data_IF_923857326172
#
_entry.id   IF_923857326172
#
_cell.length_a   1.000
_cell.length_b   1.000
_cell.length_c   1.000
_cell.angle_alpha   90.00
_cell.angle_beta   90.00
_cell.angle_gamma   90.00
#
_symmetry.space_group_name_H-M   'P 1'
#
loop_
_entity.id
_entity.type
_entity.pdbx_description
1 polymer ?
#
# COMPACT_ATOMS: atom_id res chain seq x y z
N UNK A 1 47.57 11.49 -30.38
CA UNK A 1 46.08 11.01 -30.10
C UNK A 1 45.83 9.74 -30.13
N UNK A 2 45.60 9.28 -28.91
CA UNK A 2 44.68 8.10 -28.35
C UNK A 2 43.73 8.74 -27.90
N UNK A 3 42.38 8.74 -28.75
CA UNK A 3 41.02 8.71 -28.12
C UNK A 3 40.44 7.63 -27.46
N UNK A 4 40.00 7.69 -26.36
CA UNK A 4 39.34 7.31 -25.59
C UNK A 4 37.88 7.05 -26.21
N UNK A 5 37.53 5.83 -26.57
CA UNK A 5 36.22 5.57 -26.38
C UNK A 5 35.41 5.77 -25.00
N UNK A 6 34.57 6.98 -24.50
CA UNK A 6 33.73 6.67 -23.39
C UNK A 6 32.34 6.13 -23.89
N UNK A 7 32.10 4.49 -22.90
CA UNK A 7 30.73 4.23 -23.30
C UNK A 7 30.37 4.44 -22.54
N UNK A 8 29.09 5.07 -23.03
CA UNK A 8 27.73 5.05 -22.43
C UNK A 8 27.21 4.17 -22.26
N UNK A 9 26.94 3.79 -20.91
CA UNK A 9 26.23 2.80 -19.89
C UNK A 9 24.56 3.18 -20.10
N UNK A 10 24.04 2.89 -20.86
CA UNK A 10 22.41 3.28 -20.90
C UNK A 10 22.33 2.34 -19.71
N UNK A 11 21.41 2.71 -18.22
CA UNK A 11 21.10 1.73 -17.24
C UNK A 11 19.56 1.81 -17.68
N UNK A 12 19.09 0.96 -18.60
CA UNK A 12 17.62 0.59 -18.72
C UNK A 12 16.98 0.82 -17.36
N UNK A 13 16.49 1.04 -16.65
CA UNK A 13 15.44 0.55 -15.18
C UNK A 13 15.00 -0.05 -16.16
N UNK A 14 14.66 -1.51 -16.41
CA UNK A 14 13.15 -2.14 -16.53
C UNK A 14 12.67 -2.35 -15.19
N UNK A 15 11.68 -1.28 -15.55
CA UNK A 15 10.35 -1.88 -15.10
C UNK A 15 9.46 -1.81 -16.63
N UNK A 16 9.00 -3.15 -17.10
CA UNK A 16 8.00 -3.06 -17.54
C UNK A 16 6.76 -2.27 -17.33
N UNK A 17 6.57 -1.30 -18.40
CA UNK A 17 5.37 -0.19 -18.16
C UNK A 17 4.08 -0.94 -17.99
N UNK A 18 3.20 -0.85 -16.75
CA UNK A 18 2.20 -0.98 -16.34
C UNK A 18 1.10 -0.98 -17.82
N UNK A 19 -0.22 -1.93 -17.98
CA UNK A 19 -1.19 -1.70 -19.05
C UNK A 19 -1.36 -0.41 -18.68
N UNK A 20 -2.23 0.15 -19.58
CA UNK A 20 -2.87 1.07 -19.65
C UNK A 20 -4.32 1.27 -18.47
N UNK A 21 -4.43 2.05 -17.53
CA UNK A 21 -5.83 1.70 -16.80
C UNK A 21 -6.93 1.41 -17.70
N UNK A 22 -7.85 0.44 -17.43
CA UNK A 22 -9.06 0.58 -17.73
C UNK A 22 -10.08 0.49 -16.57
N UNK A 23 -11.48 1.29 -17.09
CA UNK A 23 -12.37 1.34 -16.45
C UNK A 23 -13.08 0.34 -16.28
N UNK A 24 -13.34 -0.62 -14.89
CA UNK A 24 -14.50 -1.86 -14.73
C UNK A 24 -15.23 -1.26 -13.42
N UNK A 25 -16.18 -2.07 -13.37
CA UNK A 25 -17.49 -1.76 -12.50
C UNK A 25 -16.72 -2.71 -11.52
N UNK A 26 -17.19 -2.30 -9.94
CA UNK A 26 -17.05 -3.33 -8.55
C UNK A 26 -17.43 -4.50 -9.42
N UNK A 27 -18.44 -5.17 -9.78
CA UNK A 27 -18.89 -6.63 -9.87
C UNK A 27 -17.47 -7.44 -10.69
N UNK A 28 -17.24 -6.55 -11.77
CA UNK A 28 -16.31 -6.85 -12.84
C UNK A 28 -14.84 -7.39 -11.74
N UNK A 29 -14.13 -6.46 -11.46
CA UNK A 29 -13.60 -6.06 -10.61
C UNK A 29 -13.36 -7.35 -9.39
N UNK A 30 -14.44 -7.42 -8.78
CA UNK A 30 -14.46 -8.58 -8.18
C UNK A 30 -14.30 -9.98 -8.37
N UNK A 31 -15.06 -10.70 -9.84
CA UNK A 31 -14.99 -11.42 -10.48
C UNK A 31 -13.59 -11.66 -10.89
N UNK A 32 -12.90 -11.01 -11.31
CA UNK A 32 -11.58 -11.17 -11.82
C UNK A 32 -10.53 -11.54 -10.71
N UNK A 33 -10.71 -11.05 -9.46
CA UNK A 33 -9.96 -10.94 -7.97
C UNK A 33 -10.28 -12.49 -7.51
N UNK A 34 -10.73 -13.24 -8.09
CA UNK A 34 -11.24 -15.07 -7.24
C UNK A 34 -10.26 -15.75 -7.60
N UNK A 35 -9.24 -16.76 -7.13
CA UNK A 35 -9.14 -16.48 -5.41
C UNK A 35 -8.52 -15.67 -5.35
N UNK A 36 -8.15 -15.26 -4.12
CA UNK A 36 -7.14 -14.52 -3.57
C UNK A 36 -6.25 -14.87 -2.58
N UNK A 37 -4.66 -14.44 -2.19
CA UNK A 37 -3.80 -15.06 -1.14
C UNK A 37 -3.52 -13.76 -0.89
N UNK A 38 -3.27 -13.80 0.70
CA UNK A 38 -2.20 -12.88 1.63
C UNK A 38 -0.91 -13.19 1.78
N UNK A 39 -0.03 -12.16 1.31
CA UNK A 39 1.34 -12.06 1.43
C UNK A 39 1.04 -11.74 3.48
N UNK A 40 0.97 -12.44 3.98
CA UNK A 40 1.21 -12.43 5.75
C UNK A 40 2.46 -11.98 6.23
N UNK A 41 2.51 -12.02 7.35
CA UNK A 41 4.04 -11.90 8.32
C UNK A 41 5.09 -11.06 7.43
N UNK A 42 5.07 -10.17 6.18
CA UNK A 42 5.81 -9.81 5.68
C UNK A 42 6.11 -7.75 5.76
N UNK A 43 5.52 -7.42 4.54
CA UNK A 43 5.55 -6.23 4.87
C UNK A 43 4.73 -5.39 6.14
N UNK A 44 3.65 -6.25 6.74
CA UNK A 44 2.86 -6.13 8.37
C UNK A 44 4.06 -6.40 9.16
N UNK A 45 4.50 -7.28 8.93
CA UNK A 45 5.60 -7.26 9.92
C UNK A 45 6.75 -6.01 11.03
N UNK A 46 6.14 -6.25 12.13
CA UNK A 46 6.68 -5.46 12.98
C UNK A 46 8.76 -5.50 13.70
N UNK A 47 9.94 -4.97 13.82
CA UNK A 47 9.46 -3.50 13.45
C UNK A 47 9.72 -3.12 11.48
N UNK A 48 9.80 -3.88 10.83
CA UNK A 48 10.09 -4.04 9.55
C UNK A 48 10.06 -5.44 8.45
N UNK A 49 10.18 -5.32 7.72
CA UNK A 49 9.40 -6.85 6.23
C UNK A 49 10.96 -7.21 7.15
N UNK A 50 11.07 -8.61 7.26
CA UNK A 50 12.63 -9.71 7.70
C UNK A 50 12.07 -10.24 9.04
N UNK A 51 11.15 -9.08 9.86
CA UNK A 51 11.64 -9.33 11.27
C UNK A 51 10.60 -10.75 11.68
N UNK A 52 9.47 -11.21 11.27
CA UNK A 52 8.63 -11.95 11.27
C UNK A 52 9.03 -13.38 10.75
N UNK A 53 8.84 -12.86 9.32
CA UNK A 53 9.26 -14.03 8.27
C UNK A 53 10.53 -13.14 6.82
N UNK A 54 10.89 -14.24 6.53
CA UNK A 54 11.93 -13.85 5.29
C UNK A 54 11.36 -12.45 4.68
N UNK A 55 12.17 -11.77 3.71
CA UNK A 55 11.29 -10.53 2.48
C UNK A 55 10.94 -11.18 1.53
N UNK A 56 9.62 -10.90 0.80
CA UNK A 56 9.30 -11.79 -0.42
C UNK A 56 9.98 -11.46 -1.75
N UNK A 57 10.00 -12.55 -2.45
CA UNK A 57 10.84 -12.38 -3.79
C UNK A 57 10.39 -12.34 -5.07
N UNK A 58 10.33 -11.71 -6.17
CA UNK A 58 9.46 -11.86 -6.96
C UNK A 58 8.64 -13.00 -7.74
N UNK A 59 9.98 -14.42 -7.41
CA UNK A 59 9.14 -15.60 -7.54
C UNK A 59 7.91 -16.04 -7.23
N UNK A 60 7.61 -15.35 -5.67
CA UNK A 60 6.58 -15.75 -5.30
C UNK A 60 5.39 -15.17 -5.89
N UNK A 61 5.14 -14.15 -6.67
CA UNK A 61 3.90 -13.81 -7.25
C UNK A 61 3.61 -14.22 -8.62
N UNK A 62 4.46 -14.81 -9.39
CA UNK A 62 4.67 -15.72 -10.17
C UNK A 62 4.27 -17.28 -9.74
N UNK A 63 4.61 -17.80 -8.77
CA UNK A 63 4.03 -19.17 -8.23
C UNK A 63 2.60 -19.14 -7.74
N UNK A 64 2.44 -18.14 -7.38
CA UNK A 64 0.99 -18.03 -6.35
C UNK A 64 0.05 -18.15 -8.15
N UNK A 65 0.48 -16.84 -8.90
CA UNK A 65 -0.56 -16.91 -10.15
C UNK A 65 -0.27 -18.14 -11.52
N UNK A 66 0.48 -18.79 -11.12
CA UNK A 66 0.84 -20.23 -11.46
C UNK A 66 -0.34 -21.31 -10.98
N UNK A 67 -0.53 -21.10 -9.24
CA UNK A 67 -0.98 -21.87 -8.88
C UNK A 67 -2.46 -21.75 -8.86
N UNK A 68 -2.89 -20.64 -9.78
CA UNK A 68 -4.69 -20.40 -9.75
C UNK A 68 -5.30 -18.86 -9.43
N UNK A 69 -4.27 -18.21 -8.42
CA UNK A 69 -4.33 -17.06 -8.02
C UNK A 69 -4.59 -15.83 -8.29
N UNK A 70 -5.48 -15.03 -8.52
CA UNK A 70 -6.17 -13.72 -9.46
C UNK A 70 -5.90 -12.50 -8.28
N UNK A 71 -5.78 -12.68 -7.12
CA UNK A 71 -5.38 -11.91 -6.63
C UNK A 71 -4.31 -11.80 -5.40
N UNK A 72 -3.77 -10.89 -4.95
CA UNK A 72 -2.74 -11.14 -3.67
C UNK A 72 -3.61 -9.58 -2.60
N UNK A 73 -3.47 -9.73 -1.59
CA UNK A 73 -3.52 -8.56 -0.32
C UNK A 73 -2.08 -8.71 0.51
N UNK A 74 -1.71 -7.76 0.15
CA UNK A 74 -0.18 -6.85 0.62
C UNK A 74 -0.44 -6.45 1.91
N UNK A 75 -0.78 -6.90 2.61
CA UNK A 75 -0.51 -6.10 4.67
C UNK A 75 0.67 -5.65 4.76
N UNK A 76 0.49 -4.00 5.16
CA UNK A 76 1.79 -3.33 4.84
C UNK A 76 1.16 -2.68 6.64
N UNK A 77 2.44 -2.17 7.69
CA UNK A 77 2.67 -1.47 8.60
C UNK A 77 3.78 -0.76 8.65
N UNK A 78 3.05 0.76 8.92
CA UNK A 78 3.90 1.94 8.89
C UNK A 78 4.64 2.49 10.13
N UNK A 79 4.36 2.37 11.58
CA UNK A 79 4.82 2.42 12.90
C UNK A 79 6.13 2.93 12.79
N UNK A 80 6.78 2.29 12.70
CA UNK A 80 8.26 2.55 12.73
C UNK A 80 8.89 2.91 11.47
N UNK A 81 8.36 3.51 10.58
CA UNK A 81 8.82 4.06 8.96
C UNK A 81 8.28 5.25 9.42
N UNK A 82 8.13 5.83 9.81
CA UNK A 82 7.85 7.65 10.02
C UNK A 82 9.19 8.02 10.43
N UNK A 83 9.58 8.76 9.97
CA UNK A 83 11.02 9.71 9.81
C UNK A 83 11.36 11.44 10.84
N UNK A 84 9.71 11.80 10.47
CA UNK A 84 9.12 12.65 11.05
C UNK A 84 7.93 12.65 12.25
N UNK A 85 7.92 13.74 13.03
CA UNK A 85 6.69 14.07 14.08
C UNK A 85 5.44 14.96 13.21
N UNK A 86 4.81 15.20 14.25
CA UNK A 86 4.00 16.27 13.55
C UNK A 86 4.82 17.23 13.35
N UNK A 87 3.51 18.18 12.34
CA UNK A 87 2.93 18.09 11.72
C UNK A 87 3.06 17.22 10.24
N UNK A 88 4.27 16.88 9.82
CA UNK A 88 4.81 16.41 8.73
C UNK A 88 4.16 14.77 8.48
N UNK A 89 4.74 14.18 9.28
CA UNK A 89 4.28 12.56 9.97
C UNK A 89 5.10 12.10 8.35
N UNK A 90 6.68 12.66 7.87
CA UNK A 90 7.34 12.01 6.44
C UNK A 90 7.77 10.63 6.63
N UNK A 91 7.37 9.48 6.02
CA UNK A 91 7.31 8.02 5.93
C UNK A 91 8.98 7.77 5.41
N UNK A 92 9.84 6.69 5.61
CA UNK A 92 10.94 6.70 5.35
C UNK A 92 10.78 6.68 3.99
N UNK A 93 11.70 7.35 3.04
CA UNK A 93 11.48 7.11 1.42
C UNK A 93 12.01 5.91 1.14
N UNK A 94 12.66 5.33 1.93
CA UNK A 94 13.40 3.75 1.86
C UNK A 94 12.14 2.47 1.83
N UNK A 95 11.06 2.58 3.09
CA UNK A 95 9.98 1.98 3.32
C UNK A 95 9.23 2.30 1.76
N UNK A 96 8.91 3.23 1.60
CA UNK A 96 7.77 3.53 0.19
C UNK A 96 8.76 2.94 -0.94
N UNK A 97 9.78 2.91 -1.15
CA UNK A 97 10.33 2.39 -2.05
C UNK A 97 10.36 1.00 -2.32
N UNK A 98 10.50 0.40 -1.06
CA UNK A 98 10.18 -1.09 -1.02
C UNK A 98 8.78 -1.46 -1.23
N UNK A 99 7.82 -0.52 -0.36
CA UNK A 99 6.49 -0.57 -1.22
C UNK A 99 5.87 -0.90 -2.42
N UNK A 100 6.79 -0.08 -3.41
CA UNK A 100 5.86 0.19 -4.27
C UNK A 100 6.84 -0.95 -5.57
N UNK A 101 8.10 -0.99 -5.19
CA UNK A 101 8.52 -2.46 -5.64
C UNK A 101 7.92 -3.71 -5.34
N UNK A 102 7.04 -4.27 -4.34
CA UNK A 102 6.57 -5.19 -3.85
C UNK A 102 5.07 -5.26 -5.12
N UNK A 103 4.70 -4.28 -4.95
CA UNK A 103 3.49 -3.76 -5.57
C UNK A 103 3.88 -3.95 -7.29
N UNK A 104 4.86 -3.42 -7.73
CA UNK A 104 4.54 -3.43 -9.35
C UNK A 104 5.44 -4.65 -9.09
N UNK A 105 6.27 -5.38 -8.61
CA UNK A 105 6.13 -7.21 -8.97
C UNK A 105 4.83 -7.98 -8.66
N UNK A 106 3.87 -7.67 -7.87
CA UNK A 106 2.69 -8.28 -8.06
C UNK A 106 2.32 -7.73 -9.53
N UNK A 107 1.62 -6.30 -9.57
CA UNK A 107 0.94 -6.17 -11.03
C UNK A 107 1.94 -6.42 -11.79
N UNK A 108 3.35 -7.20 -11.97
CA UNK A 108 3.70 -7.27 -13.64
C UNK A 108 3.19 -8.90 -13.97
N UNK A 109 2.95 -9.36 -12.49
CA UNK A 109 2.10 -10.87 -13.00
C UNK A 109 0.71 -10.81 -13.88
N UNK A 110 -0.10 -10.01 -13.70
CA UNK A 110 -1.02 -9.71 -14.01
C UNK A 110 -1.88 -9.75 -12.65
N UNK A 111 -1.68 -9.96 -11.70
CA UNK A 111 -2.74 -10.32 -10.48
C UNK A 111 -3.42 -8.80 -9.98
N UNK A 112 -4.11 -8.74 -9.95
CA UNK A 112 -5.22 -7.82 -8.75
C UNK A 112 -4.10 -7.76 -7.47
N UNK A 113 -4.40 -6.51 -6.84
CA UNK A 113 -3.45 -6.47 -5.81
C UNK A 113 -4.17 -5.45 -4.67
N UNK A 114 -4.33 -5.66 -3.09
CA UNK A 114 -4.89 -5.30 -2.57
C UNK A 114 -3.87 -4.44 -1.28
N UNK A 115 -3.83 -2.96 -1.22
CA UNK A 115 -2.97 -2.60 -0.37
C UNK A 115 -4.00 -2.28 1.09
N UNK A 116 -2.98 -1.83 2.02
CA UNK A 116 -3.50 -0.99 3.14
C UNK A 116 -2.64 -0.53 4.12
N UNK A 117 -3.30 0.00 5.59
CA UNK A 117 -2.53 0.22 6.46
C UNK A 117 -2.49 -1.34 7.51
N UNK A 118 -1.83 -1.70 7.59
CA UNK A 118 -2.20 -3.09 8.84
C UNK A 118 -1.72 -3.24 10.14
N UNK A 119 -0.82 -3.16 11.01
CA UNK A 119 -1.04 -3.27 12.18
C UNK A 119 -1.18 -1.91 13.31
N UNK A 120 -0.87 -0.72 12.01
CA UNK A 120 -1.54 0.22 13.07
C UNK A 120 -1.95 0.71 13.31
N UNK A 121 -3.47 -0.69 13.05
CA UNK A 121 -4.64 0.07 13.82
C UNK A 121 -4.76 -0.86 15.06
N UNK A 122 -4.54 -1.37 15.89
CA UNK A 122 -3.80 -1.66 17.08
C UNK A 122 -2.91 -0.82 17.43
N UNK A 123 -2.13 -0.16 16.72
CA UNK A 123 -1.21 0.82 17.74
C UNK A 123 -1.09 2.09 17.40
N UNK A 124 -1.01 2.86 16.74
CA UNK A 124 -0.39 4.23 16.18
C UNK A 124 -2.32 4.72 15.70
N UNK A 125 -2.81 4.09 14.96
CA UNK A 125 -4.17 4.52 14.03
C UNK A 125 -5.13 3.68 15.50
N UNK A 126 -5.65 3.37 15.76
CA UNK A 126 -6.40 2.33 16.75
C UNK A 126 -7.24 3.73 17.11
N UNK A 127 -8.53 3.98 16.84
CA UNK A 127 -9.02 5.51 16.75
C UNK A 127 -10.65 5.10 17.82
N UNK A 128 -10.59 4.06 18.39
CA UNK A 128 -11.67 3.58 19.29
C UNK A 128 -11.64 4.00 20.65
N UNK A 129 -12.91 4.29 21.21
CA UNK A 129 -12.88 4.49 22.76
C UNK A 129 -12.41 5.79 23.18
N UNK A 130 -12.03 6.18 24.23
CA UNK A 130 -11.56 7.78 24.91
C UNK A 130 -10.58 7.57 25.27
N UNK A 131 -9.64 7.42 23.78
CA UNK A 131 -8.11 7.48 23.40
C UNK A 131 -7.76 9.44 23.47
N UNK A 132 -6.84 9.51 23.90
CA UNK A 132 -6.19 10.60 24.17
C UNK A 132 -6.10 11.34 22.71
N UNK A 133 -5.77 12.47 22.02
CA UNK A 133 -5.45 13.51 20.52
C UNK A 133 -5.86 12.34 19.55
N UNK A 134 -7.47 12.29 19.33
CA UNK A 134 -8.19 11.79 18.40
C UNK A 134 -8.01 12.67 17.06
N UNK A 135 -7.76 13.75 17.03
CA UNK A 135 -7.19 14.49 16.00
C UNK A 135 -6.17 14.68 15.65
N UNK A 136 -5.00 14.02 16.28
CA UNK A 136 -3.81 14.29 15.82
C UNK A 136 -3.67 12.82 14.80
N UNK A 137 -4.14 11.84 15.80
CA UNK A 137 -4.42 9.86 15.20
C UNK A 137 -4.42 10.41 13.43
N UNK A 138 -6.11 11.42 13.62
CA UNK A 138 -6.59 11.60 12.20
C UNK A 138 -5.64 12.09 11.53
N UNK A 139 -4.54 13.31 11.76
CA UNK A 139 -4.18 13.96 11.00
C UNK A 139 -3.02 13.28 10.41
N UNK A 140 -2.48 12.21 11.26
CA UNK A 140 -1.17 11.23 10.91
C UNK A 140 -1.81 10.47 9.99
N UNK A 141 -2.84 10.04 9.85
CA UNK A 141 -3.90 8.89 8.80
C UNK A 141 -3.46 9.92 7.66
N UNK A 142 -3.84 10.81 7.95
CA UNK A 142 -4.64 11.44 6.55
C UNK A 142 -2.26 11.81 5.71
N UNK A 143 -2.13 12.19 6.92
CA UNK A 143 -0.45 12.71 6.50
C UNK A 143 0.18 11.34 5.73
N UNK A 144 -0.41 10.46 6.25
CA UNK A 144 0.12 8.45 5.96
C UNK A 144 -0.81 8.95 4.31
N UNK A 145 -1.77 8.59 4.07
CA UNK A 145 -2.25 8.53 2.81
C UNK A 145 -2.35 9.32 1.79
N UNK A 146 -2.13 10.39 2.25
CA UNK A 146 -1.68 11.44 1.48
C UNK A 146 -0.09 11.22 0.22
N UNK A 147 0.86 10.57 1.54
CA UNK A 147 2.01 10.03 0.63
C UNK A 147 1.85 8.97 0.14
N UNK A 148 1.12 7.91 0.61
CA UNK A 148 0.54 6.41 0.08
C UNK A 148 -0.06 6.63 -1.18
N UNK A 149 -1.26 7.05 -1.50
CA UNK A 149 -2.00 7.84 -2.63
C UNK A 149 -0.97 8.36 -3.45
N UNK A 150 0.05 8.81 -3.15
CA UNK A 150 0.91 10.05 -4.41
C UNK A 150 1.88 8.94 -4.46
N UNK A 151 2.12 8.15 -3.99
CA UNK A 151 3.23 6.89 -4.76
C UNK A 151 3.08 6.10 -5.61
N UNK A 152 1.54 5.37 -5.23
CA UNK A 152 0.96 4.65 -6.22
C UNK A 152 -0.31 5.09 -6.89
N UNK A 153 -0.65 6.39 -7.63
CA UNK A 153 -1.28 6.91 -8.31
C UNK A 153 -1.49 6.75 -9.57
N UNK A 154 -0.22 5.88 -10.20
CA UNK A 154 0.07 6.00 -11.47
C UNK A 154 -0.01 4.41 -12.13
N UNK A 155 -0.44 3.39 -10.80
CA UNK A 155 -0.66 2.14 -11.52
C UNK A 155 -2.07 2.27 -11.89
N UNK A 156 -2.42 1.06 -12.68
CA UNK A 156 -3.66 0.68 -13.34
C UNK A 156 -4.95 0.28 -12.32
N UNK A 157 -6.12 0.09 -12.62
CA UNK A 157 -7.33 -0.55 -12.25
C UNK A 157 -6.95 -1.79 -11.63
N UNK A 158 -5.66 -2.55 -11.60
CA UNK A 158 -5.59 -3.82 -10.65
C UNK A 158 -4.81 -3.62 -9.28
N UNK A 159 -4.57 -2.06 -9.34
CA UNK A 159 -4.30 -2.12 -7.53
C UNK A 159 -5.78 -1.71 -6.56
N UNK A 160 -6.13 -1.45 -5.83
CA UNK A 160 -6.88 -1.49 -4.57
C UNK A 160 -6.55 -1.17 -3.90
N UNK A 161 -7.24 -0.07 -2.52
CA UNK A 161 -6.57 0.78 -1.82
C UNK A 161 -8.02 0.12 -0.60
N UNK A 162 -7.46 -0.84 0.53
CA UNK A 162 -8.09 -0.86 1.64
C UNK A 162 -7.84 -0.02 2.85
N UNK A 163 -8.59 1.13 3.61
CA UNK A 163 -8.34 1.75 4.19
C UNK A 163 -7.46 2.09 5.54
N UNK A 164 -8.20 0.77 6.23
CA UNK A 164 -6.93 0.31 7.52
C UNK A 164 -7.90 -1.00 7.54
N UNK A 165 -6.70 -2.17 8.26
CA UNK A 165 -7.24 -3.28 8.75
C UNK A 165 -7.57 -3.42 10.26
N UNK A 166 -9.11 -4.44 10.27
CA UNK A 166 -9.35 -4.37 11.24
C UNK A 166 -9.61 -3.70 12.71
N UNK A 167 -10.14 -2.25 11.85
CA UNK A 167 -10.62 -0.76 12.83
C UNK A 167 -11.52 -2.16 13.81
N UNK A 168 -10.76 -1.47 15.64
CA UNK A 168 -11.73 -2.03 16.24
C UNK A 168 -13.00 -0.46 16.82
N UNK A 169 -13.89 -1.24 17.57
CA UNK A 169 -14.71 -0.79 18.63
C UNK A 169 -16.17 -1.64 18.67
N UNK A 170 -16.83 -1.05 19.91
CA UNK A 170 -17.78 -1.67 20.45
C UNK A 170 -19.46 -0.37 20.33
N UNK A 171 -19.14 0.45 19.95
CA UNK A 171 -19.85 1.28 20.49
C UNK A 171 -20.47 2.11 19.01
N UNK A 172 -21.75 2.63 18.93
CA UNK A 172 -22.10 3.77 17.82
C UNK A 172 -20.87 4.93 17.45
N UNK A 173 -20.71 5.41 18.69
CA UNK A 173 -19.64 6.05 18.44
C UNK A 173 -18.23 6.05 17.82
N UNK A 174 -17.82 4.82 18.25
CA UNK A 174 -16.60 4.14 17.55
C UNK A 174 -16.86 3.57 16.14
N UNK A 175 -18.06 3.47 15.51
CA UNK A 175 -18.58 3.36 14.22
C UNK A 175 -18.50 4.76 13.81
N UNK A 176 -19.29 5.66 14.18
CA UNK A 176 -19.08 6.91 13.67
C UNK A 176 -17.67 7.50 13.15
N UNK A 177 -16.29 7.04 14.19
CA UNK A 177 -15.36 7.82 13.93
C UNK A 177 -15.18 7.24 12.88
N UNK A 178 -15.35 5.27 12.35
CA UNK A 178 -14.40 4.62 11.42
C UNK A 178 -15.03 5.36 10.01
N UNK A 179 -16.60 5.50 10.18
CA UNK A 179 -17.18 6.33 9.02
C UNK A 179 -16.39 7.67 8.59
N UNK A 180 -15.89 8.55 9.65
CA UNK A 180 -15.20 9.29 9.59
C UNK A 180 -14.01 9.56 8.72
N UNK A 181 -13.13 8.17 9.22
CA UNK A 181 -12.06 7.72 8.88
C UNK A 181 -12.12 7.09 7.36
N UNK A 182 -12.76 6.31 7.19
CA UNK A 182 -13.29 6.24 5.82
C UNK A 182 -13.24 7.02 4.74
N UNK A 183 -14.28 8.25 5.31
CA UNK A 183 -14.30 9.36 4.32
C UNK A 183 -13.51 10.04 3.66
N UNK A 184 -12.58 10.70 5.16
CA UNK A 184 -10.86 11.00 4.91
C UNK A 184 -10.68 10.17 3.82
N UNK A 185 -9.76 9.27 3.84
CA UNK A 185 -9.43 7.66 2.99
C UNK A 185 -9.88 8.25 1.63
N UNK A 186 -11.36 7.79 1.28
CA UNK A 186 -12.01 8.23 -0.10
C UNK A 186 -11.59 9.37 -0.73
N UNK A 187 -11.59 10.43 0.34
CA UNK A 187 -11.19 11.83 -0.24
C UNK A 187 -10.02 11.92 -0.59
N UNK A 188 -8.90 11.82 -0.03
CA UNK A 188 -7.68 11.28 0.07
C UNK A 188 -7.08 11.06 -1.56
N UNK A 189 -7.60 9.70 -1.10
CA UNK A 189 -7.17 8.84 -2.65
C UNK A 189 -8.21 9.34 -4.11
N UNK A 190 -9.19 9.79 -4.36
CA UNK A 190 -9.46 10.74 -5.19
C UNK A 190 -9.25 12.17 -5.68
N UNK A 191 -8.43 12.82 -3.95
CA UNK A 191 -8.31 14.14 -4.99
C UNK A 191 -6.22 13.41 -5.26
N UNK A 192 -5.52 12.59 -5.59
CA UNK A 192 -4.68 12.25 -5.85
C UNK A 192 -4.02 12.04 -7.38
N UNK A 193 -5.58 11.49 -7.73
CA UNK A 193 -5.22 11.38 -9.12
C UNK A 193 -5.06 12.74 -9.99
N UNK A 194 -4.79 12.62 -11.26
CA UNK A 194 -5.05 13.48 -12.34
C UNK A 194 -6.52 14.27 -12.41
N UNK A 195 -6.18 15.63 -12.82
CA UNK A 195 -7.57 16.57 -13.28
C UNK A 195 -7.88 15.61 -14.44
#
# INVERSE_FOLDING_TARGET
MRSLLAGLALFASGHAALAAFTSLTAKETFARMTPGWNLGNTLDALPTEGSWMAPVQNITFSQIYAEGFRSVRIPITFNDHFISDAPDYKVDPAWLSRINYVVDAALSTGLFVVVNVHHDSWNWADMAGPKPDIDARKAKFEKLWQQYAALLKDKNERLLFESINEPTGSTQADADIVNDLNQRFVNIVKSSGKP
#
